data_IF_111243190666
#
_entry.id   IF_111243190666
#
_cell.length_a   1.000
_cell.length_b   1.000
_cell.length_c   1.000
_cell.angle_alpha   90.00
_cell.angle_beta   90.00
_cell.angle_gamma   90.00
#
_symmetry.space_group_name_H-M   'P 1'
#
loop_
_entity.id
_entity.type
_entity.pdbx_description
1 polymer ?
#
# COMPACT_ATOMS: atom_id res chain seq x y z
N UNK A 1 6.83 49.30 13.54
CA UNK A 1 7.68 48.17 13.81
C UNK A 1 6.31 46.95 13.80
N UNK A 2 4.81 47.03 13.49
CA UNK A 2 3.93 46.75 13.08
C UNK A 2 3.73 45.93 11.68
N UNK A 3 4.37 46.83 10.70
CA UNK A 3 4.49 46.39 9.89
C UNK A 3 5.37 44.93 9.28
N UNK A 4 6.25 45.09 9.98
CA UNK A 4 7.79 44.54 9.87
C UNK A 4 6.90 42.75 10.41
N UNK A 5 5.87 43.13 11.80
CA UNK A 5 5.65 41.33 12.25
C UNK A 5 4.40 40.90 11.44
N UNK A 6 3.82 41.58 10.72
CA UNK A 6 2.70 41.30 9.54
C UNK A 6 3.76 40.80 8.52
N UNK A 7 4.67 41.23 7.77
CA UNK A 7 5.71 40.78 6.80
C UNK A 7 6.19 39.48 7.24
N UNK A 8 6.52 39.16 8.48
CA UNK A 8 6.88 38.11 8.85
C UNK A 8 6.36 36.73 8.87
N UNK A 9 5.13 37.35 9.46
CA UNK A 9 3.90 36.11 9.53
C UNK A 9 3.47 35.51 8.14
N UNK A 10 3.41 36.47 7.68
CA UNK A 10 2.88 36.29 6.10
C UNK A 10 3.69 35.45 5.38
N UNK A 11 4.76 35.77 5.63
CA UNK A 11 6.45 34.61 5.23
C UNK A 11 6.43 33.45 5.42
N UNK A 12 6.18 33.28 6.81
CA UNK A 12 5.86 32.19 7.54
C UNK A 12 4.84 31.33 7.31
N UNK A 13 3.95 31.46 6.95
CA UNK A 13 2.95 30.79 6.32
C UNK A 13 2.96 30.45 4.67
N UNK A 14 3.71 31.13 4.41
CA UNK A 14 4.20 31.11 2.94
C UNK A 14 4.64 30.07 2.75
N UNK A 15 5.83 29.80 3.66
CA UNK A 15 6.63 29.10 3.30
C UNK A 15 6.48 27.58 3.84
N UNK A 16 5.75 27.81 5.08
CA UNK A 16 4.83 26.48 5.65
C UNK A 16 4.12 26.09 4.44
N UNK A 17 2.88 26.79 3.96
CA UNK A 17 2.19 26.03 2.44
C UNK A 17 2.76 25.76 1.70
N UNK A 18 4.08 26.40 1.49
CA UNK A 18 4.98 25.67 0.29
C UNK A 18 5.39 24.50 0.72
N UNK A 19 6.00 23.97 1.92
CA UNK A 19 6.28 22.96 2.70
C UNK A 19 4.81 22.13 2.83
N UNK A 20 4.00 22.39 2.91
CA UNK A 20 2.62 21.39 2.56
C UNK A 20 2.30 20.71 1.33
N UNK A 21 2.74 21.85 0.09
CA UNK A 21 2.00 21.72 -1.11
C UNK A 21 3.38 21.23 -2.03
N UNK A 22 4.35 20.88 -1.12
CA UNK A 22 5.62 20.00 -1.78
C UNK A 22 5.00 19.05 -2.52
N UNK A 23 4.60 18.75 -3.78
CA UNK A 23 4.37 17.44 -4.57
C UNK A 23 5.60 16.33 -4.52
N UNK A 24 4.64 15.61 -4.40
CA UNK A 24 5.24 14.21 -4.04
C UNK A 24 6.53 13.94 -3.10
N UNK A 25 6.66 13.29 -1.69
CA UNK A 25 7.59 12.39 -1.65
C UNK A 25 8.15 12.11 -2.45
N UNK A 26 9.19 12.57 -3.11
CA UNK A 26 10.04 11.88 -4.28
C UNK A 26 10.07 10.29 -4.09
N UNK A 27 9.30 9.94 -5.12
CA UNK A 27 8.50 8.45 -5.40
C UNK A 27 9.83 7.78 -5.36
N UNK A 28 10.56 6.54 -4.15
CA UNK A 28 11.45 6.43 -4.48
C UNK A 28 11.56 5.51 -5.33
N UNK A 29 12.13 5.49 -6.12
CA UNK A 29 12.23 4.44 -7.69
C UNK A 29 13.05 3.16 -7.32
N UNK A 30 12.57 2.18 -6.43
CA UNK A 30 12.73 1.07 -6.53
C UNK A 30 12.79 0.19 -7.55
N UNK A 31 13.75 -0.17 -7.32
CA UNK A 31 14.31 -1.58 -8.91
C UNK A 31 14.57 -2.86 -8.64
N UNK A 32 13.95 -3.82 -8.99
CA UNK A 32 14.02 -5.27 -8.63
C UNK A 32 14.64 -5.90 -10.09
N UNK A 33 15.82 -6.25 -10.03
CA UNK A 33 16.10 -7.05 -11.30
C UNK A 33 16.55 -8.27 -11.64
N UNK A 34 17.40 -8.94 -12.21
CA UNK A 34 18.18 -10.26 -12.78
C UNK A 34 19.56 -10.00 -12.64
N UNK A 35 19.87 -8.90 -12.54
CA UNK A 35 21.23 -8.59 -12.95
C UNK A 35 22.34 -8.66 -11.57
N UNK A 36 23.57 -8.75 -11.68
CA UNK A 36 24.38 -8.74 -10.58
C UNK A 36 24.96 -7.35 -10.75
N UNK A 37 24.86 -7.06 -9.05
CA UNK A 37 25.19 -5.68 -8.90
C UNK A 37 25.64 -5.20 -7.53
N UNK A 38 26.31 -4.31 -7.21
CA UNK A 38 26.46 -3.71 -5.86
C UNK A 38 24.80 -3.52 -5.29
N UNK A 39 25.03 -3.76 -3.54
CA UNK A 39 23.82 -3.19 -3.02
C UNK A 39 23.69 -1.66 -2.80
N UNK A 40 22.85 -1.01 -3.47
CA UNK A 40 22.60 0.13 -3.61
C UNK A 40 21.30 0.46 -2.84
N UNK A 41 20.85 1.47 -2.38
CA UNK A 41 19.68 1.75 -1.91
C UNK A 41 18.76 2.18 -2.64
N UNK A 42 17.35 1.57 -2.72
CA UNK A 42 16.18 1.01 -3.67
C UNK A 42 16.77 0.43 -4.74
N UNK A 43 17.90 -0.52 -4.87
CA UNK A 43 18.32 -1.31 -6.08
C UNK A 43 18.18 -2.72 -5.37
N UNK A 44 17.43 -3.63 -6.29
CA UNK A 44 17.28 -4.90 -5.18
C UNK A 44 17.52 -5.98 -6.67
N UNK A 45 18.85 -6.84 -6.78
CA UNK A 45 19.17 -7.38 -7.25
C UNK A 45 18.94 -8.74 -7.00
N UNK A 46 18.51 -9.81 -7.45
CA UNK A 46 17.87 -11.27 -6.97
C UNK A 46 18.90 -11.92 -7.15
N UNK A 47 20.32 -11.84 -7.30
CA UNK A 47 21.41 -12.70 -7.36
C UNK A 47 22.37 -12.36 -6.23
N UNK A 48 21.52 -11.28 -5.36
CA UNK A 48 22.35 -11.10 -4.02
C UNK A 48 21.06 -11.77 -2.71
N UNK A 49 20.26 -12.06 -2.85
CA UNK A 49 19.38 -12.68 -1.91
C UNK A 49 19.23 -14.32 -2.59
N UNK A 50 19.02 -15.16 -1.45
CA UNK A 50 18.37 -16.68 -1.74
C UNK A 50 17.52 -17.28 -2.48
N UNK A 51 16.75 -16.37 -2.86
CA UNK A 51 15.92 -16.64 -3.55
C UNK A 51 15.14 -15.03 -4.11
N UNK A 52 14.37 -15.25 -5.46
CA UNK A 52 13.71 -14.47 -6.26
C UNK A 52 12.29 -13.62 -4.89
N UNK A 53 11.60 -14.67 -4.56
CA UNK A 53 11.17 -14.29 -3.36
C UNK A 53 11.14 -13.27 -2.70
N UNK A 54 12.77 -13.81 -1.94
CA UNK A 54 13.36 -13.09 -0.99
C UNK A 54 13.80 -11.62 -1.26
N UNK A 55 14.49 -11.97 -2.69
CA UNK A 55 14.48 -10.34 -3.35
C UNK A 55 13.23 -9.20 -3.09
N UNK A 56 11.73 -10.02 -3.51
CA UNK A 56 10.61 -9.54 -4.00
C UNK A 56 10.39 -8.56 -2.63
N UNK A 57 10.10 -9.41 -1.56
CA UNK A 57 9.75 -9.05 -0.06
C UNK A 57 10.84 -7.66 0.25
N UNK A 58 11.96 -8.02 0.65
CA UNK A 58 12.72 -7.14 0.71
C UNK A 58 12.52 -5.67 -0.09
N UNK A 59 12.45 -5.83 -0.86
CA UNK A 59 11.89 -4.16 -1.82
C UNK A 59 10.19 -4.33 -0.98
N UNK A 60 9.55 -4.96 -1.16
CA UNK A 60 7.98 -4.60 -0.30
C UNK A 60 8.25 -3.87 0.76
N UNK A 61 9.21 -4.48 1.72
CA UNK A 61 9.94 -4.07 3.15
C UNK A 61 9.89 -2.68 3.05
N UNK A 62 11.17 -2.90 2.05
CA UNK A 62 12.15 -1.42 2.08
C UNK A 62 10.65 -0.38 1.25
N UNK A 63 9.63 -0.44 1.07
CA UNK A 63 8.59 0.38 0.48
C UNK A 63 8.15 1.36 1.18
N UNK A 64 7.33 2.18 0.96
CA UNK A 64 6.59 3.72 1.64
C UNK A 64 5.66 3.47 1.25
N UNK A 65 4.07 3.81 1.31
CA UNK A 65 3.19 4.10 0.75
C UNK A 65 3.31 5.46 0.00
N UNK A 66 2.91 5.18 -1.60
CA UNK A 66 3.52 6.27 -2.60
C UNK A 66 4.60 5.49 -3.17
N UNK A 67 5.54 5.00 -2.93
CA UNK A 67 6.62 4.47 -4.13
C UNK A 67 6.19 3.28 -4.58
N UNK A 68 6.65 3.82 -6.09
CA UNK A 68 7.26 2.78 -7.49
C UNK A 68 7.98 2.03 -6.96
N UNK A 69 7.73 0.82 -7.13
CA UNK A 69 8.45 -0.16 -7.97
C UNK A 69 8.58 -0.95 -8.71
N UNK A 70 9.47 -0.70 -9.61
CA UNK A 70 9.80 -1.70 -11.24
C UNK A 70 10.48 -2.58 -10.92
N UNK A 71 10.03 -3.62 -11.70
CA UNK A 71 10.49 -4.69 -11.87
C UNK A 71 11.10 -4.92 -13.18
N UNK A 72 12.69 -5.33 -13.49
CA UNK A 72 12.43 -5.17 -14.70
C UNK A 72 12.64 -6.83 -15.84
N UNK A 73 12.85 -6.46 -17.05
CA UNK A 73 12.19 -7.87 -17.84
C UNK A 73 13.06 -8.75 -16.75
N UNK A 74 12.57 -10.12 -16.88
CA UNK A 74 13.29 -11.36 -16.42
C UNK A 74 12.26 -12.58 -16.09
N UNK A 75 12.34 -13.66 -15.97
CA UNK A 75 11.44 -14.80 -14.90
C UNK A 75 11.93 -14.62 -13.72
N UNK A 76 11.00 -14.34 -12.72
CA UNK A 76 11.17 -14.80 -11.32
C UNK A 76 10.45 -15.69 -10.63
N UNK A 77 11.00 -16.39 -9.91
CA UNK A 77 10.92 -17.62 -9.41
C UNK A 77 10.00 -17.32 -7.98
N UNK A 78 8.76 -17.27 -7.68
CA UNK A 78 8.16 -17.31 -6.60
C UNK A 78 7.76 -18.77 -5.41
N UNK A 79 9.22 -19.32 -4.61
CA UNK A 79 9.26 -20.31 -3.87
C UNK A 79 8.41 -19.90 -2.83
N UNK A 80 8.52 -18.52 -2.04
CA UNK A 80 7.75 -18.20 -0.84
C UNK A 80 6.57 -17.32 -1.06
N UNK A 81 5.60 -17.56 -0.31
CA UNK A 81 4.44 -16.41 -0.63
C UNK A 81 5.58 -14.75 -0.45
N UNK A 82 4.62 -13.65 -0.85
CA UNK A 82 5.12 -12.33 -0.69
C UNK A 82 3.95 -12.14 -0.62
N UNK A 83 4.04 -10.76 0.49
CA UNK A 83 3.23 -9.99 0.83
C UNK A 83 3.11 -8.88 1.39
N UNK A 84 2.36 -7.92 0.96
CA UNK A 84 2.76 -6.33 1.77
C UNK A 84 0.53 -6.23 2.34
N UNK A 85 0.70 -5.74 3.58
CA UNK A 85 -0.73 -5.36 3.51
C UNK A 85 -0.16 -3.66 4.04
N UNK A 86 -1.09 -2.80 4.02
CA UNK A 86 -1.33 -1.28 4.27
C UNK A 86 -0.64 -0.63 4.01
N UNK A 87 -0.36 -0.77 2.84
CA UNK A 87 0.86 0.41 2.06
C UNK A 87 -0.15 0.50 0.60
N UNK A 88 -0.02 1.59 -0.10
CA UNK A 88 -0.68 2.25 -0.82
C UNK A 88 1.00 2.09 -2.34
N UNK A 89 1.04 1.14 -3.05
CA UNK A 89 1.73 0.85 -4.14
C UNK A 89 1.53 1.11 -5.86
N UNK A 90 2.71 1.24 -6.07
CA UNK A 90 2.39 1.53 -7.41
C UNK A 90 3.51 0.36 -8.09
N UNK A 91 3.30 -0.70 -8.75
CA UNK A 91 3.94 -1.79 -9.11
C UNK A 91 4.30 -1.87 -10.76
N UNK A 92 5.06 -1.64 -11.33
CA UNK A 92 5.46 -1.79 -12.95
C UNK A 92 6.30 -2.49 -13.37
N UNK A 93 6.01 -3.21 -14.75
CA UNK A 93 7.09 -3.79 -15.12
C UNK A 93 8.00 -2.98 -16.28
N UNK A 94 9.57 -3.32 -16.45
CA UNK A 94 9.94 -2.66 -17.02
C UNK A 94 10.58 -3.78 -18.37
N UNK A 95 9.35 -4.30 -19.75
CA UNK A 95 9.46 -5.40 -20.53
C UNK A 95 9.01 -6.43 -20.14
N UNK A 96 9.26 -7.59 -20.51
CA UNK A 96 8.83 -8.98 -20.06
C UNK A 96 8.94 -9.33 -19.00
N UNK A 97 8.32 -9.20 -17.76
CA UNK A 97 8.52 -9.72 -16.65
C UNK A 97 7.58 -10.68 -15.86
N UNK A 98 8.05 -11.95 -16.03
CA UNK A 98 7.22 -13.20 -15.78
C UNK A 98 7.17 -13.56 -14.59
N UNK A 99 6.16 -13.90 -13.56
CA UNK A 99 6.47 -14.21 -12.47
C UNK A 99 5.52 -15.40 -12.24
N UNK A 100 6.67 -16.83 -11.90
CA UNK A 100 6.68 -17.83 -11.81
C UNK A 100 6.18 -18.32 -10.65
N UNK A 101 4.62 -18.64 -10.13
CA UNK A 101 4.20 -18.80 -8.45
C UNK A 101 4.45 -20.23 -8.17
N UNK A 102 5.03 -21.13 -7.87
CA UNK A 102 5.26 -22.04 -6.87
C UNK A 102 4.29 -22.59 -6.07
N UNK A 103 3.38 -22.72 -6.46
CA UNK A 103 2.78 -23.55 -5.40
C UNK A 103 2.83 -25.32 -4.88
N UNK A 104 2.84 -25.33 -3.55
CA UNK A 104 3.02 -26.57 -2.81
C UNK A 104 1.85 -27.08 -2.26
N UNK A 105 1.52 -28.33 -1.89
CA UNK A 105 0.38 -29.15 -1.36
C UNK A 105 0.53 -29.03 -0.20
N UNK A 106 1.79 -28.25 0.47
CA UNK A 106 2.14 -27.75 2.21
C UNK A 106 2.47 -26.61 2.14
N UNK A 107 2.25 -25.41 1.24
CA UNK A 107 2.85 -24.35 1.39
C UNK A 107 1.97 -23.45 0.72
N UNK A 108 1.68 -22.18 0.94
CA UNK A 108 0.92 -20.84 -0.20
C UNK A 108 1.96 -20.25 -0.46
N UNK A 109 2.58 -20.39 -1.70
CA UNK A 109 3.40 -19.20 -1.85
C UNK A 109 2.38 -18.62 -3.27
N UNK A 110 1.86 -17.28 -3.00
CA UNK A 110 1.33 -16.69 -3.25
C UNK A 110 1.54 -15.54 -3.31
N UNK A 111 1.31 -14.45 -4.05
CA UNK A 111 1.09 -12.92 -4.15
C UNK A 111 0.13 -12.10 -3.72
N UNK A 112 -0.09 -11.75 -1.78
CA UNK A 112 -0.69 -11.15 -1.55
C UNK A 112 -0.68 -9.60 -0.97
N UNK A 113 -1.46 -8.94 -1.65
CA UNK A 113 -1.75 -7.05 -1.34
C UNK A 113 -3.23 -7.07 -0.47
N UNK A 114 -3.05 -6.83 0.72
CA UNK A 114 -3.92 -6.41 1.71
C UNK A 114 -4.33 -5.05 1.93
N UNK A 115 -5.49 -4.44 2.22
CA UNK A 115 -5.54 -3.11 2.54
C UNK A 115 -6.27 -3.15 4.10
N UNK A 116 -6.34 -2.37 5.16
CA UNK A 116 -7.01 -2.57 6.19
C UNK A 116 -8.50 -2.24 6.13
N UNK A 117 -8.92 -2.95 7.24
CA UNK A 117 -10.54 -2.72 7.54
C UNK A 117 -10.69 -1.52 8.92
N UNK A 118 -11.66 -0.34 9.14
CA UNK A 118 -11.56 -0.18 10.60
C UNK A 118 -13.61 -0.43 10.94
N UNK A 119 -13.25 -1.77 11.75
CA UNK A 119 -14.78 -1.86 12.08
C UNK A 119 -15.43 -0.59 12.57
N UNK A 120 -16.40 -0.83 12.03
CA UNK A 120 -17.21 0.63 12.55
C UNK A 120 -19.06 0.31 13.21
N UNK A 121 -18.41 -0.56 14.50
CA UNK A 121 -19.74 -0.85 15.18
C UNK A 121 -20.94 -1.90 14.37
N UNK A 122 -22.70 -1.22 15.18
CA UNK A 122 -23.66 -2.40 14.12
C UNK A 122 -24.18 -1.16 13.12
N UNK A 123 -25.21 -1.91 12.83
CA UNK A 123 -26.49 -1.36 12.22
C UNK A 123 -27.85 -0.70 13.30
N UNK A 124 -27.59 0.68 13.52
CA UNK A 124 -28.49 0.74 14.73
C UNK A 124 -30.25 0.65 14.40
N UNK A 125 -30.55 0.41 12.79
CA UNK A 125 -31.59 -0.08 12.38
C UNK A 125 -31.46 -0.98 11.48
N UNK A 126 -32.41 -1.77 11.04
CA UNK A 126 -32.42 -3.01 10.11
C UNK A 126 -32.53 -1.86 8.49
N UNK A 127 -31.19 -2.52 7.73
CA UNK A 127 -31.48 -2.17 6.48
C UNK A 127 -32.87 -2.25 5.98
N UNK A 128 -33.07 -1.93 5.03
CA UNK A 128 -34.33 -2.69 3.73
C UNK A 128 -34.13 -3.16 2.09
N UNK A 129 -34.84 -3.86 1.94
CA UNK A 129 -34.56 -4.10 0.81
C UNK A 129 -35.05 -2.87 -0.44
N UNK A 130 -33.84 -3.13 -1.14
CA UNK A 130 -34.28 -1.38 -2.23
C UNK A 130 -33.57 -0.30 -1.54
N UNK A 131 -33.63 0.02 -0.03
CA UNK A 131 -32.92 1.03 0.18
C UNK A 131 -31.68 1.68 -0.29
N UNK A 132 -31.45 2.84 -0.68
CA UNK A 132 -29.85 2.97 -0.80
C UNK A 132 -29.12 4.02 0.69
N UNK A 133 -29.84 3.93 1.73
CA UNK A 133 -29.21 4.16 3.02
C UNK A 133 -29.75 3.44 4.08
N UNK A 134 -27.96 3.00 4.96
CA UNK A 134 -28.17 2.55 6.26
C UNK A 134 -27.63 3.55 7.41
N UNK A 135 -28.44 3.47 8.61
CA UNK A 135 -27.99 4.02 9.65
C UNK A 135 -26.75 3.09 10.80
N UNK A 136 -26.18 3.48 10.78
CA UNK A 136 -24.68 3.24 11.65
C UNK A 136 -25.05 3.96 13.23
N UNK A 137 -24.46 3.06 14.11
CA UNK A 137 -24.22 3.24 15.61
C UNK A 137 -23.16 4.12 15.47
N UNK A 138 -22.41 4.28 14.59
CA UNK A 138 -21.63 5.37 14.98
C UNK A 138 -20.83 5.55 13.08
N UNK A 139 -21.17 7.13 12.58
CA UNK A 139 -20.34 7.15 11.92
C UNK A 139 -19.09 8.47 11.98
N UNK A 140 -18.48 8.23 13.07
CA UNK A 140 -17.32 9.20 13.15
C UNK A 140 -16.22 9.03 12.23
N UNK A 141 -16.02 7.79 11.84
CA UNK A 141 -14.85 7.22 11.37
C UNK A 141 -15.51 7.05 9.40
N UNK A 142 -16.30 7.14 9.44
CA UNK A 142 -16.71 7.42 7.41
C UNK A 142 -16.97 8.93 7.42
N UNK A 143 -16.40 8.74 6.07
CA UNK A 143 -15.82 9.49 4.77
C UNK A 143 -16.48 9.27 3.70
N UNK A 144 -17.38 10.67 3.51
CA UNK A 144 -17.44 10.38 1.67
C UNK A 144 -16.24 9.60 0.62
N UNK A 145 -16.98 8.81 0.14
CA UNK A 145 -16.37 7.63 -0.71
C UNK A 145 -15.62 6.77 -0.15
N UNK A 146 -15.81 6.18 1.42
CA UNK A 146 -15.62 4.97 1.93
C UNK A 146 -16.30 4.18 1.50
N UNK A 147 -15.73 3.08 1.26
CA UNK A 147 -16.71 1.14 1.11
C UNK A 147 -16.94 1.07 2.69
N UNK A 148 -18.29 1.19 2.38
CA UNK A 148 -19.05 -0.06 3.53
C UNK A 148 -19.18 -0.80 3.33
N UNK A 149 -18.93 -2.20 3.63
CA UNK A 149 -18.98 -3.43 4.31
C UNK A 149 -19.89 -3.79 5.41
N UNK A 150 -21.26 -4.42 4.68
CA UNK A 150 -22.22 -4.93 5.88
C UNK A 150 -22.42 -6.18 5.91
N UNK A 151 -22.21 -7.03 6.65
CA UNK A 151 -22.45 -8.29 6.98
C UNK A 151 -22.86 -8.76 8.27
N UNK A 152 -24.02 -10.06 8.23
CA UNK A 152 -24.55 -10.58 9.13
C UNK A 152 -23.53 -11.72 9.98
N UNK A 153 -23.27 -11.56 11.00
CA UNK A 153 -22.41 -12.75 11.90
C UNK A 153 -23.72 -13.83 12.10
N UNK A 154 -23.91 -14.87 11.33
CA UNK A 154 -24.64 -15.89 12.12
C UNK A 154 -23.54 -16.74 13.46
N UNK A 155 -24.29 -16.55 14.34
CA UNK A 155 -23.98 -17.01 15.46
C UNK A 155 -25.10 -18.48 15.64
N UNK A 156 -24.24 -19.87 15.02
CA UNK A 156 -25.18 -20.78 15.17
C UNK A 156 -25.55 -21.54 16.62
N UNK A 157 -26.64 -21.41 16.91
CA UNK A 157 -27.09 -22.28 18.76
C UNK A 157 -26.13 -23.65 17.83
N UNK A 158 -25.44 -23.95 18.49
CA UNK A 158 -24.69 -25.88 18.33
C UNK A 158 -25.49 -26.37 19.43
#
# INVERSE_FOLDING_TARGET
MKNFKNFMTIFILTLFSLALISPAALAANIVIDKEAGSAEPGFFHTPNYANDATCIQAALDYSKSGDTITIRKGDYYITKGVYQKNKNLNIIGEGKVTLHIQTSNTEYNDIYFGGSQITSGSLSANAKEGSSQVVLTDASKVRKNDLIKIWKMFCGVL
#
